data_IF_504376296761
#
_entry.id   IF_504376296761
#
_cell.length_a   1.000
_cell.length_b   1.000
_cell.length_c   1.000
_cell.angle_alpha   90.00
_cell.angle_beta   90.00
_cell.angle_gamma   90.00
#
_symmetry.space_group_name_H-M   'P 1'
#
loop_
_entity.id
_entity.type
_entity.pdbx_description
1 polymer ?
#
# COMPACT_ATOMS: atom_id res chain seq x y z
N UNK A 1 7.20 0.69 -25.03
CA UNK A 1 7.67 1.73 -24.10
C UNK A 1 7.29 1.33 -23.12
N UNK A 2 8.24 1.79 -21.99
CA UNK A 2 8.02 1.51 -20.63
C UNK A 2 7.93 2.47 -19.40
N UNK A 3 7.11 2.64 -18.49
CA UNK A 3 7.59 3.10 -17.35
C UNK A 3 8.78 3.58 -16.82
N UNK A 4 9.23 4.66 -16.20
CA UNK A 4 10.19 5.36 -16.00
C UNK A 4 10.78 4.79 -14.15
N UNK A 5 11.23 3.96 -13.77
CA UNK A 5 11.25 3.77 -12.47
C UNK A 5 11.83 5.24 -11.52
N UNK A 6 11.27 5.54 -11.04
CA UNK A 6 11.63 6.49 -9.95
C UNK A 6 12.03 6.22 -8.89
N UNK A 7 12.09 5.11 -7.78
CA UNK A 7 12.75 4.64 -6.93
C UNK A 7 11.71 3.56 -6.04
N UNK A 8 12.80 2.87 -5.37
CA UNK A 8 12.49 1.53 -4.95
C UNK A 8 13.04 1.84 -3.73
N UNK A 9 11.75 1.49 -2.21
CA UNK A 9 11.72 1.35 -1.23
C UNK A 9 11.75 0.05 -0.54
N UNK A 10 12.51 -0.99 0.01
CA UNK A 10 12.20 -1.77 0.56
C UNK A 10 11.82 -2.13 2.27
N UNK A 11 10.64 -2.37 2.65
CA UNK A 11 10.22 -2.43 4.18
C UNK A 11 9.95 -3.82 4.71
N UNK A 12 10.12 -3.68 6.18
CA UNK A 12 10.03 -5.10 6.80
C UNK A 12 8.52 -6.08 6.15
N UNK A 13 7.46 -5.35 5.31
CA UNK A 13 6.44 -5.93 5.02
C UNK A 13 5.83 -5.64 4.06
N UNK A 14 6.26 -4.87 3.36
CA UNK A 14 5.86 -3.82 2.56
C UNK A 14 6.96 -3.04 1.79
N UNK A 15 6.95 -3.02 0.37
CA UNK A 15 7.87 -2.38 -0.84
C UNK A 15 7.08 -1.60 -1.38
N UNK A 16 7.61 -0.48 -1.50
CA UNK A 16 7.33 0.63 -2.58
C UNK A 16 8.16 0.85 -3.71
N UNK A 17 7.51 0.88 -4.66
CA UNK A 17 8.14 1.55 -5.75
C UNK A 17 7.52 2.53 -6.41
N UNK A 18 7.99 3.39 -6.99
CA UNK A 18 7.78 5.14 -7.23
C UNK A 18 7.92 4.69 -8.89
N UNK A 19 6.98 5.40 -9.39
CA UNK A 19 6.81 5.01 -11.19
C UNK A 19 6.84 6.49 -11.76
N UNK A 20 7.15 6.53 -12.88
CA UNK A 20 6.41 7.58 -13.84
C UNK A 20 5.58 7.33 -14.81
N UNK A 21 4.55 7.50 -14.70
CA UNK A 21 3.84 7.23 -15.93
C UNK A 21 3.89 7.64 -17.19
N UNK A 22 4.18 6.82 -18.29
CA UNK A 22 4.00 7.55 -20.15
C UNK A 22 2.98 8.21 -19.98
N UNK A 23 3.31 9.04 -21.12
CA UNK A 23 2.53 10.48 -21.34
C UNK A 23 0.80 9.45 -22.07
N UNK A 24 -0.04 9.92 -22.13
CA UNK A 24 -1.14 9.24 -21.80
C UNK A 24 -1.84 8.17 -21.29
N UNK A 25 -0.87 7.79 -20.11
CA UNK A 25 -1.52 6.73 -19.20
C UNK A 25 -2.22 7.68 -18.02
N UNK A 26 -3.01 6.70 -17.33
CA UNK A 26 -3.78 7.70 -16.09
C UNK A 26 -3.66 6.99 -15.16
N UNK A 27 -3.88 7.23 -13.83
CA UNK A 27 -3.98 6.58 -12.39
C UNK A 27 -4.78 4.89 -12.45
N UNK A 28 -5.59 5.29 -12.95
CA UNK A 28 -7.15 4.43 -13.38
C UNK A 28 -6.12 3.25 -13.68
N UNK A 29 -5.51 2.91 -14.94
CA UNK A 29 -4.75 2.00 -16.00
C UNK A 29 -3.90 1.30 -14.70
N UNK A 30 -3.34 1.69 -13.61
CA UNK A 30 -2.24 1.40 -12.55
C UNK A 30 -3.71 0.81 -11.20
N UNK A 31 -4.62 0.99 -11.06
CA UNK A 31 -5.87 0.82 -10.09
C UNK A 31 -6.32 -0.19 -10.73
N UNK A 32 -6.63 -0.37 -11.77
CA UNK A 32 -7.43 -1.40 -12.39
C UNK A 32 -6.71 -2.39 -12.55
N UNK A 33 -5.29 -2.57 -12.34
CA UNK A 33 -4.17 -3.66 -12.85
C UNK A 33 -3.57 -4.34 -12.02
N UNK A 34 -4.02 -3.74 -10.72
CA UNK A 34 -3.17 -3.74 -9.52
C UNK A 34 -2.86 -5.41 -9.27
N UNK A 35 -4.13 -6.62 -9.37
CA UNK A 35 -3.92 -7.73 -9.12
C UNK A 35 -2.93 -8.56 -10.19
N UNK A 36 -3.29 -8.45 -11.56
CA UNK A 36 -2.25 -8.37 -12.47
C UNK A 36 -0.66 -7.84 -11.90
N UNK A 37 -0.51 -6.67 -11.62
CA UNK A 37 0.70 -6.59 -11.30
C UNK A 37 1.18 -7.34 -10.14
N UNK A 38 0.67 -7.51 -8.96
CA UNK A 38 0.47 -8.17 -7.65
C UNK A 38 1.34 -9.62 -8.04
N UNK A 39 0.53 -10.29 -9.24
CA UNK A 39 0.86 -11.74 -9.45
C UNK A 39 2.02 -11.70 -10.18
N UNK A 40 2.73 -10.51 -11.35
CA UNK A 40 3.67 -10.36 -12.14
C UNK A 40 5.06 -10.37 -11.25
N UNK A 41 4.80 -9.66 -10.21
CA UNK A 41 5.75 -9.20 -8.41
C UNK A 41 6.04 -10.60 -8.08
N UNK A 42 4.91 -11.55 -8.04
CA UNK A 42 5.15 -12.55 -6.98
C UNK A 42 4.61 -11.96 -5.53
N UNK A 43 4.03 -10.88 -5.63
CA UNK A 43 3.36 -10.32 -4.14
C UNK A 43 1.98 -10.43 -3.66
N UNK A 44 1.31 -10.96 -2.62
CA UNK A 44 0.14 -11.12 -2.04
C UNK A 44 -0.87 -10.56 -2.31
N UNK A 45 -0.14 -8.67 -2.26
CA UNK A 45 -0.92 -8.04 -2.80
C UNK A 45 -0.06 -6.86 -3.45
N UNK A 46 -1.03 -5.90 -3.96
CA UNK A 46 -0.55 -4.82 -5.09
C UNK A 46 -1.36 -4.06 -4.18
N UNK A 47 -1.17 -2.25 -4.38
CA UNK A 47 -1.94 -1.08 -4.05
C UNK A 47 -1.14 -0.22 -5.06
N UNK A 48 -2.38 0.81 -5.37
CA UNK A 48 -1.39 1.35 -7.11
C UNK A 48 -2.21 2.92 -5.69
N UNK A 49 -1.29 3.99 -5.97
CA UNK A 49 -1.60 5.32 -5.49
C UNK A 49 -1.02 6.42 -6.40
N UNK A 50 -1.63 7.47 -6.14
CA UNK A 50 -1.15 8.92 -6.87
C UNK A 50 -0.23 9.72 -5.85
N UNK A 51 1.00 9.64 -5.72
CA UNK A 51 2.09 10.30 -4.88
C UNK A 51 2.81 11.74 -5.37
N UNK A 52 2.59 12.33 -6.90
CA UNK A 52 2.67 13.42 -7.53
C UNK A 52 2.67 13.60 -8.57
N UNK A 53 2.41 14.45 -9.45
CA UNK A 53 2.18 14.96 -10.99
C UNK A 53 2.74 13.18 -11.92
N UNK A 54 2.28 12.95 -12.29
CA UNK A 54 2.45 11.70 -13.06
C UNK A 54 3.22 10.92 -12.78
N UNK A 55 3.08 10.71 -11.68
CA UNK A 55 3.93 9.76 -10.26
C UNK A 55 2.59 8.71 -9.60
N UNK A 56 3.43 7.59 -9.93
CA UNK A 56 2.28 6.37 -9.56
C UNK A 56 3.48 5.65 -8.46
N UNK A 57 2.54 5.45 -6.83
CA UNK A 57 3.05 4.39 -6.27
C UNK A 57 3.00 3.19 -6.50
N UNK A 58 3.94 2.12 -6.18
CA UNK A 58 2.90 0.73 -6.13
C UNK A 58 3.27 0.31 -4.74
N UNK A 59 2.55 -0.29 -3.97
CA UNK A 59 2.70 -1.02 -2.35
C UNK A 59 2.21 -2.78 -2.46
N UNK A 60 3.85 -2.85 -2.79
CA UNK A 60 3.54 -4.44 -2.87
C UNK A 60 3.69 -4.84 -1.31
N UNK A 61 2.99 -6.32 -0.96
CA UNK A 61 2.65 -6.90 0.49
C UNK A 61 3.37 -8.14 -0.10
N UNK A 62 4.81 -8.69 0.52
CA UNK A 62 4.61 -10.19 0.04
C UNK A 62 4.78 -11.00 1.06
N UNK A 63 4.47 -10.62 2.24
CA UNK A 63 3.63 -11.34 3.22
C UNK A 63 3.15 -11.06 4.50
N UNK A 64 2.50 -11.59 5.60
CA UNK A 64 1.36 -10.99 6.40
C UNK A 64 2.06 -9.77 7.23
N UNK A 65 2.08 -8.66 7.01
CA UNK A 65 2.69 -7.95 8.36
C UNK A 65 1.80 -8.08 9.33
N UNK A 66 0.28 -8.54 9.45
CA UNK A 66 -0.10 -8.85 11.02
C UNK A 66 -0.15 -9.81 11.88
N UNK A 67 0.77 -10.92 11.50
CA UNK A 67 1.40 -11.81 11.97
C UNK A 67 2.24 -11.93 12.93
N UNK A 68 2.63 -10.89 12.74
CA UNK A 68 3.64 -10.33 13.58
C UNK A 68 3.00 -9.65 14.93
N UNK A 69 2.62 -10.25 16.10
CA UNK A 69 1.77 -9.88 17.22
C UNK A 69 2.50 -8.60 17.69
N UNK A 70 1.66 -7.33 17.50
CA UNK A 70 2.06 -6.13 18.43
C UNK A 70 1.10 -6.44 19.60
N UNK A 71 2.46 -6.82 20.59
CA UNK A 71 1.90 -6.46 22.27
C UNK A 71 1.50 -4.73 22.27
N UNK A 72 0.08 -5.09 22.96
CA UNK A 72 -0.76 -3.80 23.15
C UNK A 72 -0.24 -3.36 24.44
N UNK A 73 0.41 -1.82 24.56
CA UNK A 73 0.44 -1.65 26.01
C UNK A 73 -1.15 -1.80 27.11
N UNK A 74 -0.48 -1.90 28.39
CA UNK A 74 -2.08 -3.04 28.91
C UNK A 74 -2.33 -1.37 28.98
N UNK A 75 -4.02 -1.52 28.70
CA UNK A 75 -5.01 -0.12 28.91
C UNK A 75 -5.34 -0.29 30.12
N UNK A 76 -4.97 -0.01 31.56
CA UNK A 76 -5.48 -0.35 32.63
C UNK A 76 -6.55 0.86 32.77
N UNK A 77 -6.71 2.06 32.04
CA UNK A 77 -8.07 3.23 32.05
C UNK A 77 -8.88 3.11 31.23
N UNK A 78 -9.66 2.02 30.83
CA UNK A 78 -10.74 2.25 29.87
C UNK A 78 -11.95 2.96 30.61
N UNK A 79 -12.09 4.35 30.57
CA UNK A 79 -13.27 4.67 30.94
C UNK A 79 -14.62 4.85 29.94
N UNK A 80 -15.90 4.41 30.14
CA UNK A 80 -16.75 4.28 29.48
C UNK A 80 -17.45 5.78 29.10
N UNK A 81 -17.71 6.30 28.37
CA UNK A 81 -18.19 7.39 28.15
C UNK A 81 -19.84 7.25 28.67
N UNK A 82 -20.14 7.71 29.86
CA UNK A 82 -20.99 8.05 30.21
C UNK A 82 -21.85 9.20 29.18
N UNK A 83 -23.38 8.44 28.34
CA UNK A 83 -23.91 9.72 28.02
C UNK A 83 -24.46 8.80 26.08
N UNK A 84 -24.40 7.75 26.03
CA UNK A 84 -25.18 6.35 25.36
C UNK A 84 -26.23 5.97 25.88
N UNK A 85 -27.20 6.99 26.45
CA UNK A 85 -29.12 6.17 26.45
C UNK A 85 -29.28 6.52 25.68
N UNK A 86 -30.42 5.37 24.93
CA UNK A 86 -31.05 5.05 23.85
C UNK A 86 -32.63 6.18 24.09
#
# INVERSE_FOLDING_TARGET
>A
MTPKLAGVEIGKGTDRVRLRMLEGQCPADYENRVETIAHAFKAEQCHASIVGPATVELRFRFGDALADTVLLPRVDHWSKPEGASA
#
